data_IF_255257350017
#
_entry.id   IF_255257350017
#
_cell.length_a   1.000
_cell.length_b   1.000
_cell.length_c   1.000
_cell.angle_alpha   90.00
_cell.angle_beta   90.00
_cell.angle_gamma   90.00
#
_symmetry.space_group_name_H-M   'P 1'
#
loop_
_entity.id
_entity.type
_entity.pdbx_description
1 polymer ?
#
# COMPACT_ATOMS: atom_id res chain seq x y z
N UNK A 1 26.42 20.78 -11.41
CA UNK A 1 26.27 22.18 -10.80
C UNK A 1 25.32 21.88 -9.53
N UNK A 2 25.54 22.47 -8.32
CA UNK A 2 24.82 22.70 -6.74
C UNK A 2 23.72 23.39 -7.13
N UNK A 3 22.90 23.06 -5.91
CA UNK A 3 21.96 23.97 -5.22
C UNK A 3 22.25 23.84 -3.59
N UNK A 4 21.85 25.46 -3.15
CA UNK A 4 21.34 25.28 -1.54
C UNK A 4 20.51 25.45 -1.36
N UNK A 5 20.10 24.73 -0.29
CA UNK A 5 19.01 24.51 0.28
C UNK A 5 18.42 24.71 1.83
N UNK A 6 18.38 25.69 2.26
CA UNK A 6 17.69 25.82 3.81
C UNK A 6 17.08 24.43 4.79
N UNK A 7 17.79 24.11 5.74
CA UNK A 7 16.53 23.61 6.65
C UNK A 7 15.61 24.68 7.41
N UNK A 8 14.13 23.87 7.77
CA UNK A 8 13.27 25.16 8.58
C UNK A 8 14.06 25.94 9.62
N UNK A 9 15.36 25.35 10.34
CA UNK A 9 16.08 25.97 11.57
C UNK A 9 17.24 27.12 11.14
N UNK A 10 17.77 26.98 9.62
CA UNK A 10 18.77 28.04 8.71
C UNK A 10 19.72 26.99 8.57
N UNK A 11 20.27 25.78 8.56
CA UNK A 11 20.97 24.94 8.34
C UNK A 11 20.93 24.83 6.43
N UNK A 12 22.24 24.99 6.04
CA UNK A 12 22.27 24.72 4.73
C UNK A 12 22.62 23.30 4.35
N UNK A 13 22.34 23.10 3.36
CA UNK A 13 22.29 21.90 2.50
C UNK A 13 22.34 21.53 1.06
N UNK A 14 23.57 21.05 0.71
CA UNK A 14 24.19 21.24 -0.89
C UNK A 14 23.35 19.91 -1.20
N UNK A 15 22.79 19.92 -2.54
CA UNK A 15 22.34 19.09 -2.91
C UNK A 15 22.95 19.01 -4.81
N UNK A 16 22.70 17.98 -5.66
CA UNK A 16 23.08 18.62 -7.05
C UNK A 16 21.84 19.02 -7.64
N UNK A 17 22.08 19.80 -8.39
CA UNK A 17 20.87 20.45 -9.18
C UNK A 17 20.05 19.49 -9.80
N UNK A 18 18.43 19.38 -10.46
CA UNK A 18 17.59 18.71 -10.21
C UNK A 18 17.17 18.06 -9.30
N UNK A 19 17.62 18.39 -8.03
CA UNK A 19 17.24 17.25 -6.44
C UNK A 19 16.15 17.51 -6.59
N UNK A 20 15.08 16.62 -6.30
CA UNK A 20 13.85 16.74 -5.42
C UNK A 20 13.86 16.64 -4.44
N UNK A 21 12.44 16.60 -3.92
CA UNK A 21 12.39 16.68 -2.20
C UNK A 21 12.65 15.31 -1.29
N UNK A 22 11.89 14.53 -2.46
CA UNK A 22 12.78 12.88 -1.95
C UNK A 22 14.10 13.06 -1.96
N UNK A 23 14.72 13.63 -2.64
CA UNK A 23 16.37 13.43 -2.93
C UNK A 23 16.81 13.92 -1.73
N UNK A 24 16.48 15.23 -1.45
CA UNK A 24 16.52 16.03 -0.11
C UNK A 24 16.46 15.05 1.53
N UNK A 25 15.28 14.05 1.24
CA UNK A 25 14.71 13.46 2.23
C UNK A 25 16.09 12.09 3.01
N UNK A 26 16.36 11.69 1.51
CA UNK A 26 17.23 10.90 1.54
C UNK A 26 18.50 11.44 1.60
N UNK A 27 18.89 12.47 1.60
CA UNK A 27 20.28 12.93 2.07
C UNK A 27 20.47 13.16 2.84
N UNK A 28 18.95 13.87 4.06
CA UNK A 28 19.29 14.32 6.00
C UNK A 28 19.09 12.64 6.29
N UNK A 29 18.63 11.40 5.80
CA UNK A 29 18.46 10.35 6.83
C UNK A 29 17.49 9.26 6.12
N UNK A 30 18.16 8.14 6.08
CA UNK A 30 17.18 6.84 5.42
C UNK A 30 15.87 6.68 5.69
N UNK A 31 15.51 7.30 6.95
CA UNK A 31 14.28 7.10 7.82
C UNK A 31 13.62 8.18 6.83
N UNK A 32 14.12 9.29 7.16
CA UNK A 32 13.00 10.10 6.82
C UNK A 32 12.65 10.48 4.73
N UNK A 33 13.66 9.40 4.01
CA UNK A 33 13.47 9.44 2.60
C UNK A 33 12.32 8.16 2.99
N UNK A 34 12.98 6.95 3.58
CA UNK A 34 11.76 6.08 3.70
C UNK A 34 10.39 6.05 3.36
N UNK A 35 9.65 7.13 4.86
CA UNK A 35 8.50 7.22 4.96
C UNK A 35 8.04 8.88 4.68
N UNK A 36 9.19 9.50 3.36
CA UNK A 36 8.58 11.15 3.07
C UNK A 36 7.47 10.53 2.69
N UNK A 37 6.74 11.37 3.03
CA UNK A 37 5.01 11.65 2.60
C UNK A 37 4.79 12.76 1.49
N UNK A 38 5.94 13.98 1.43
CA UNK A 38 5.79 15.15 0.63
C UNK A 38 6.77 16.25 1.63
N UNK A 39 7.28 17.17 0.90
CA UNK A 39 7.19 18.51 1.23
C UNK A 39 6.69 19.38 1.68
N UNK A 40 7.00 20.27 3.07
CA UNK A 40 6.92 22.02 2.44
C UNK A 40 8.02 22.80 1.79
N UNK A 41 7.67 23.37 0.51
CA UNK A 41 8.83 24.38 -0.04
C UNK A 41 8.77 25.41 0.33
N UNK A 42 9.44 26.23 0.67
CA UNK A 42 8.70 27.52 1.47
C UNK A 42 7.34 27.86 1.93
N UNK A 43 6.72 27.30 2.72
CA UNK A 43 5.95 27.30 3.58
C UNK A 43 4.68 26.27 2.31
N UNK A 44 4.82 25.72 0.94
CA UNK A 44 3.83 25.12 0.55
C UNK A 44 3.98 23.63 0.24
N UNK A 45 3.24 22.85 0.71
CA UNK A 45 2.82 21.62 0.39
C UNK A 45 3.43 21.28 -1.09
N UNK A 46 3.99 20.54 -1.33
CA UNK A 46 4.93 20.06 -2.63
C UNK A 46 4.59 18.37 -2.67
N UNK A 47 4.60 17.49 -3.77
CA UNK A 47 4.85 16.29 -3.83
C UNK A 47 6.36 15.93 -3.49
N UNK A 48 6.43 14.64 -3.51
CA UNK A 48 7.88 13.93 -3.53
C UNK A 48 8.94 14.56 -4.78
N UNK A 49 8.14 14.41 -5.97
CA UNK A 49 8.62 14.89 -7.15
C UNK A 49 9.35 16.26 -7.63
N UNK A 50 8.79 17.14 -6.78
CA UNK A 50 9.22 18.76 -6.71
C UNK A 50 10.60 18.87 -6.68
N UNK A 51 10.90 19.46 -8.16
CA UNK A 51 12.48 19.95 -8.33
C UNK A 51 12.78 21.14 -7.34
N UNK A 52 13.77 20.86 -6.36
CA UNK A 52 14.25 22.20 -5.77
C UNK A 52 15.37 23.53 -6.09
N UNK A 53 14.89 24.70 -5.58
CA UNK A 53 16.08 25.42 -6.09
C UNK A 53 17.00 25.98 -5.22
N UNK A 54 18.30 26.62 -5.45
CA UNK A 54 18.72 27.27 -4.63
C UNK A 54 18.04 28.54 -3.59
N UNK A 55 17.88 28.55 -2.71
CA UNK A 55 17.15 29.37 -1.91
C UNK A 55 16.01 29.30 -1.22
N UNK A 56 15.22 27.40 -2.01
CA UNK A 56 14.20 27.14 -1.40
C UNK A 56 14.49 26.77 0.50
N UNK A 57 13.31 27.25 1.30
CA UNK A 57 13.56 25.92 2.57
C UNK A 57 12.84 25.19 2.38
N UNK A 58 13.05 24.25 3.15
CA UNK A 58 12.29 22.73 2.99
C UNK A 58 12.63 21.89 3.94
N UNK A 59 11.45 21.68 4.37
CA UNK A 59 10.81 20.78 5.39
C UNK A 59 10.29 19.69 5.13
N UNK A 60 10.48 18.56 5.83
CA UNK A 60 10.09 16.91 4.94
C UNK A 60 8.78 16.63 5.59
N UNK A 61 8.02 16.12 4.75
CA UNK A 61 7.20 15.62 5.93
C UNK A 61 6.63 14.08 5.87
N UNK A 62 6.78 13.63 7.09
CA UNK A 62 6.57 12.27 6.84
C UNK A 62 5.45 11.55 7.69
N UNK A 63 5.40 10.35 7.22
CA UNK A 63 4.15 9.24 7.79
C UNK A 63 4.48 7.89 8.02
N UNK A 64 4.18 7.37 9.43
CA UNK A 64 4.53 5.93 9.82
C UNK A 64 3.81 5.32 8.72
N UNK A 65 2.68 5.54 8.01
CA UNK A 65 2.13 4.29 7.01
C UNK A 65 2.54 4.48 5.97
N UNK A 66 3.72 5.24 5.35
CA UNK A 66 4.47 5.78 4.15
C UNK A 66 4.83 4.47 4.07
N UNK A 67 5.29 4.09 2.80
CA UNK A 67 6.25 2.89 2.12
C UNK A 67 6.36 3.27 1.12
N UNK A 68 8.16 2.78 0.52
CA UNK A 68 8.77 3.34 -0.31
C UNK A 68 8.38 2.01 -1.83
N UNK A 69 8.17 2.65 -2.72
CA UNK A 69 7.75 1.73 -4.15
C UNK A 69 8.39 1.92 -5.16
N UNK A 70 7.98 1.24 -5.93
CA UNK A 70 9.29 0.93 -7.25
C UNK A 70 8.91 2.51 -8.05
N UNK A 71 7.34 3.17 -7.73
CA UNK A 71 7.64 4.48 -8.81
C UNK A 71 8.32 5.36 -8.34
N UNK A 72 8.73 5.44 -6.75
CA UNK A 72 9.85 6.28 -6.47
C UNK A 72 11.28 6.80 -7.05
N UNK A 73 11.54 5.48 -7.48
CA UNK A 73 12.72 5.68 -8.71
C UNK A 73 12.66 6.96 -9.97
N UNK A 74 11.22 6.86 -10.16
CA UNK A 74 10.61 7.91 -11.17
C UNK A 74 10.81 9.55 -10.30
N UNK A 75 11.04 9.19 -9.24
CA UNK A 75 10.69 10.46 -8.28
C UNK A 75 12.15 10.99 -7.66
N UNK A 76 13.29 10.46 -7.54
CA UNK A 76 14.70 10.46 -7.48
C UNK A 76 15.56 10.75 -8.84
N UNK A 77 16.25 11.98 -8.14
CA UNK A 77 17.20 11.78 -9.24
C UNK A 77 19.02 11.55 -8.80
N UNK A 78 19.04 11.63 -7.84
CA UNK A 78 20.12 11.35 -7.22
C UNK A 78 20.83 9.82 -7.15
N UNK A 79 21.59 9.38 -7.29
CA UNK A 79 22.28 8.08 -7.13
C UNK A 79 21.94 7.65 -5.71
N UNK A 80 22.40 8.61 -4.94
CA UNK A 80 22.63 8.07 -3.53
C UNK A 80 20.78 7.58 -2.78
N UNK A 81 19.83 8.58 -3.60
CA UNK A 81 18.58 8.40 -3.52
C UNK A 81 17.88 7.01 -4.27
N UNK A 82 18.13 6.84 -5.50
CA UNK A 82 18.05 5.21 -6.36
C UNK A 82 18.96 4.81 -5.37
N UNK A 83 20.20 4.62 -5.03
CA UNK A 83 20.80 3.12 -4.55
C UNK A 83 19.89 2.87 -3.15
N UNK A 84 19.74 3.92 -2.45
CA UNK A 84 18.82 3.37 -1.29
C UNK A 84 17.18 3.10 -1.23
N UNK A 85 16.94 3.55 -2.68
CA UNK A 85 15.44 3.16 -2.47
C UNK A 85 15.39 1.70 -2.88
N UNK A 86 16.49 1.50 -4.19
CA UNK A 86 16.50 -0.20 -4.71
C UNK A 86 16.93 -1.00 -3.34
N UNK A 87 17.24 -0.71 -2.49
CA UNK A 87 18.09 -1.46 -0.84
C UNK A 87 16.70 -1.96 -0.54
N UNK A 88 16.20 -0.75 -0.27
CA UNK A 88 14.92 -0.78 0.62
C UNK A 88 13.96 -2.06 -0.42
N UNK A 89 13.31 -2.21 -1.48
CA UNK A 89 12.88 -2.62 -2.12
C UNK A 89 13.17 -4.12 -1.92
N UNK A 90 14.79 -4.25 -2.45
CA UNK A 90 15.11 -5.44 -2.11
C UNK A 90 14.99 -6.16 -1.16
N UNK A 91 15.19 -5.74 0.31
CA UNK A 91 14.88 -5.91 1.94
C UNK A 91 13.49 -6.59 1.76
N UNK A 92 12.56 -5.54 1.37
CA UNK A 92 10.98 -6.45 1.44
C UNK A 92 10.49 -7.06 0.57
N UNK A 93 11.25 -7.11 -0.57
CA UNK A 93 11.04 -7.84 -1.62
C UNK A 93 11.48 -9.68 -0.83
N UNK A 94 12.52 -9.74 -0.36
CA UNK A 94 13.42 -10.73 0.62
C UNK A 94 12.17 -11.27 1.96
N UNK A 95 11.76 -10.19 2.32
CA UNK A 95 10.99 -10.22 3.51
C UNK A 95 9.39 -11.37 3.23
N UNK A 96 8.79 -10.49 2.14
CA UNK A 96 7.96 -10.78 1.40
C UNK A 96 7.68 -12.22 1.08
N UNK A 97 8.88 -12.78 0.22
CA UNK A 97 9.58 -13.59 0.28
C UNK A 97 9.61 -15.30 0.92
N UNK A 98 10.03 -14.44 2.02
CA UNK A 98 10.08 -15.28 3.34
C UNK A 98 8.49 -15.51 4.23
N UNK A 99 8.22 -14.62 4.04
CA UNK A 99 6.86 -14.13 5.06
C UNK A 99 5.83 -15.51 4.01
N UNK A 100 5.99 -14.82 2.67
CA UNK A 100 4.80 -15.92 1.57
C UNK A 100 5.14 -17.24 1.99
N UNK A 101 6.44 -17.86 2.23
CA UNK A 101 6.92 -19.23 2.18
C UNK A 101 6.91 -19.54 3.42
N UNK A 102 6.60 -19.23 4.35
CA UNK A 102 5.86 -19.68 5.98
C UNK A 102 4.61 -19.64 6.08
N UNK A 103 3.57 -18.69 4.92
CA UNK A 103 2.34 -19.07 5.48
C UNK A 103 1.86 -19.64 4.24
N UNK A 104 2.92 -20.12 3.16
CA UNK A 104 2.49 -21.25 1.98
C UNK A 104 2.57 -22.94 2.85
N UNK A 105 3.79 -22.74 3.41
CA UNK A 105 3.48 -24.43 4.38
C UNK A 105 2.89 -24.05 5.35
N UNK A 106 2.61 -23.21 6.55
CA UNK A 106 0.94 -23.53 7.44
C UNK A 106 -0.24 -23.70 6.39
N UNK A 107 0.04 -23.50 4.83
CA UNK A 107 -1.25 -23.88 4.46
C UNK A 107 -0.79 -25.10 3.55
N UNK A 108 0.04 -25.73 3.06
CA UNK A 108 0.10 -27.01 2.98
C UNK A 108 0.24 -28.13 4.10
N UNK A 109 0.45 -27.77 5.33
CA UNK A 109 0.42 -28.25 6.47
C UNK A 109 -1.10 -28.49 6.76
N UNK A 110 -1.67 -27.41 6.74
CA UNK A 110 -3.35 -27.50 7.30
C UNK A 110 -3.88 -28.37 6.18
N UNK A 111 -3.51 -28.58 5.18
CA UNK A 111 -4.23 -29.42 4.03
C UNK A 111 -3.77 -30.65 3.71
N UNK A 112 -2.93 -30.71 4.36
CA UNK A 112 -2.29 -32.36 4.20
C UNK A 112 -1.25 -32.96 2.75
N UNK A 113 -0.47 -31.39 2.58
CA UNK A 113 -0.33 -31.36 1.13
C UNK A 113 1.36 -31.38 1.39
N UNK A 114 2.19 -32.02 0.93
CA UNK A 114 3.95 -31.81 0.82
C UNK A 114 4.30 -30.93 0.38
N UNK A 115 4.96 -29.99 1.10
CA UNK A 115 5.59 -29.08 0.79
C UNK A 115 6.79 -29.33 -0.46
N UNK A 116 6.66 -29.93 -1.67
CA UNK A 116 7.15 -30.76 -2.42
C UNK A 116 7.48 -29.53 -3.57
N UNK A 117 8.35 -29.44 -4.17
CA UNK A 117 9.24 -28.76 -5.59
C UNK A 117 8.39 -28.76 -6.32
N UNK A 118 7.61 -30.39 -6.57
CA UNK A 118 6.21 -30.64 -7.46
C UNK A 118 5.12 -29.59 -6.98
N UNK A 119 4.52 -29.89 -5.78
CA UNK A 119 3.21 -29.29 -5.01
C UNK A 119 3.15 -27.44 -5.37
N UNK A 120 4.39 -27.01 -5.12
CA UNK A 120 4.97 -25.37 -5.48
C UNK A 120 4.95 -25.11 -6.77
N UNK A 121 5.32 -25.74 -7.41
CA UNK A 121 5.19 -25.72 -9.09
C UNK A 121 3.93 -25.29 -9.62
N UNK A 122 3.05 -26.53 -9.07
CA UNK A 122 1.51 -26.43 -9.68
C UNK A 122 0.87 -25.20 -9.00
N UNK A 123 1.29 -24.79 -7.69
CA UNK A 123 0.68 -23.89 -7.48
C UNK A 123 0.95 -22.60 -8.10
N UNK A 124 2.61 -22.20 -8.10
CA UNK A 124 2.78 -20.90 -8.48
C UNK A 124 2.41 -20.42 -10.31
N UNK A 125 1.96 -21.65 -11.20
CA UNK A 125 1.67 -22.08 -12.43
C UNK A 125 0.24 -22.01 -12.52
N UNK A 126 -0.77 -22.29 -11.13
CA UNK A 126 -1.88 -22.31 -10.99
C UNK A 126 -1.91 -20.11 -10.51
N UNK A 127 -1.33 -19.49 -10.38
CA UNK A 127 -1.84 -18.64 -9.82
C UNK A 127 -1.10 -17.67 -11.34
N UNK A 128 -0.27 -17.95 -12.33
CA UNK A 128 -0.32 -17.34 -13.67
C UNK A 128 1.71 -17.05 -13.49
N UNK A 129 2.08 -17.28 -12.05
CA UNK A 129 3.64 -16.77 -11.56
C UNK A 129 4.70 -18.31 -12.19
N UNK A 130 5.89 -17.31 -12.64
CA UNK A 130 6.86 -17.63 -13.34
C UNK A 130 7.64 -18.50 -12.55
N UNK A 131 7.75 -18.67 -11.46
CA UNK A 131 9.07 -19.04 -10.23
C UNK A 131 7.96 -18.75 -8.68
N UNK A 132 8.56 -19.92 -8.12
CA UNK A 132 7.90 -20.14 -6.74
C UNK A 132 8.95 -18.86 -5.87
N UNK A 133 9.49 -18.16 -6.56
CA UNK A 133 10.01 -16.63 -5.88
C UNK A 133 9.15 -15.77 -5.87
N UNK A 134 8.16 -15.17 -6.76
CA UNK A 134 7.26 -14.70 -7.67
C UNK A 134 6.07 -15.16 -6.23
N UNK A 135 5.81 -16.27 -6.48
CA UNK A 135 4.89 -16.88 -6.06
C UNK A 135 4.68 -16.49 -4.38
N UNK A 136 5.58 -16.55 -4.10
CA UNK A 136 6.28 -16.37 -2.15
C UNK A 136 5.89 -14.87 -1.81
N UNK A 137 6.39 -14.05 -3.04
CA UNK A 137 6.47 -12.95 -2.77
C UNK A 137 4.68 -11.71 -2.78
N UNK A 138 4.31 -12.57 -3.78
CA UNK A 138 3.07 -12.67 -3.80
C UNK A 138 2.02 -12.75 -2.80
N UNK A 139 2.08 -14.18 -2.33
CA UNK A 139 2.02 -14.49 -0.88
C UNK A 139 1.90 -13.31 0.57
N UNK A 140 2.91 -13.16 0.20
CA UNK A 140 3.47 -12.07 1.55
C UNK A 140 3.39 -10.65 1.32
N UNK A 141 2.95 -10.41 0.26
CA UNK A 141 2.59 -8.69 -0.07
C UNK A 141 0.86 -8.90 0.44
N UNK A 142 0.36 -10.41 0.24
CA UNK A 142 -1.13 -10.31 0.36
C UNK A 142 -1.88 -9.92 -0.91
N UNK A 143 -0.80 -9.86 -2.08
CA UNK A 143 -1.68 -10.18 -3.59
C UNK A 143 -2.43 -11.61 -3.61
N UNK A 144 -1.87 -12.63 -3.11
CA UNK A 144 -2.43 -13.71 -3.30
C UNK A 144 -2.64 -14.09 -2.05
N UNK A 145 -3.66 -14.36 -1.52
CA UNK A 145 -4.98 -14.81 -0.45
C UNK A 145 -5.09 -16.32 -0.50
N UNK A 146 -4.04 -17.30 0.16
CA UNK A 146 -4.53 -18.44 0.19
C UNK A 146 -5.74 -18.95 0.49
N UNK A 147 -6.66 -20.04 -0.11
CA UNK A 147 -8.01 -20.51 0.14
C UNK A 147 -8.12 -21.78 -0.24
N UNK A 148 -9.31 -22.22 0.34
CA UNK A 148 -9.62 -23.76 -0.41
C UNK A 148 -9.88 -23.86 -2.02
N UNK A 149 -9.98 -22.54 -3.01
CA UNK A 149 -10.14 -22.70 -4.14
C UNK A 149 -8.46 -22.96 -4.88
N UNK A 150 -7.92 -22.61 -3.89
CA UNK A 150 -6.12 -23.28 -4.37
C UNK A 150 -5.84 -24.38 -4.06
N UNK A 151 -6.89 -25.72 -3.81
CA UNK A 151 -6.60 -26.97 -3.60
C UNK A 151 -6.94 -27.13 -5.33
N UNK A 152 -7.78 -26.50 -6.02
CA UNK A 152 -7.64 -26.67 -7.53
C UNK A 152 -6.89 -27.18 -8.54
N UNK A 153 -5.56 -26.68 -7.52
CA UNK A 153 -3.96 -26.91 -8.58
C UNK A 153 -3.32 -28.20 -8.20
N UNK A 154 -4.19 -28.86 -7.23
CA UNK A 154 -3.47 -30.09 -6.61
C UNK A 154 -4.36 -31.24 -7.49
N UNK A 155 -5.62 -31.24 -7.93
CA UNK A 155 -6.14 -32.10 -8.53
C UNK A 155 -5.37 -32.80 -9.41
N UNK A 156 -5.45 -34.07 -9.67
CA UNK A 156 -4.80 -34.75 -10.65
C UNK A 156 -6.11 -34.08 -11.95
N UNK A 157 -5.11 -34.08 -12.87
CA UNK A 157 -5.89 -34.50 -14.16
C UNK A 157 -6.59 -36.05 -14.79
N UNK A 158 -7.21 -36.43 -14.09
CA UNK A 158 -7.83 -37.61 -14.14
C UNK A 158 -7.65 -37.65 -15.95
N UNK A 159 -7.13 -38.47 -16.41
CA UNK A 159 -7.36 -38.89 -18.16
C UNK A 159 -7.99 -39.32 -18.40
N UNK A 160 -9.00 -38.99 -19.42
CA UNK A 160 -10.36 -39.57 -19.67
C UNK A 160 -10.40 -40.73 -19.11
N UNK A 161 -11.95 -41.34 -18.96
CA UNK A 161 -12.64 -42.00 -19.17
C UNK A 161 -14.30 -41.56 -18.18
N UNK A 162 -15.29 -42.35 -19.27
CA UNK A 162 -16.34 -42.23 -18.70
C UNK A 162 -16.59 -42.78 -17.78
N UNK A 163 -17.28 -41.97 -16.88
CA UNK A 163 -18.60 -42.84 -16.08
C UNK A 163 -19.17 -40.97 -15.15
N UNK A 164 -20.44 -41.05 -15.24
CA UNK A 164 -21.56 -40.88 -15.03
C UNK A 164 -21.64 -40.96 -13.32
N UNK A 165 -22.10 -39.32 -13.57
CA UNK A 165 -21.89 -38.52 -12.51
C UNK A 165 -23.32 -39.31 -11.33
N UNK A 166 -22.75 -39.41 -10.00
CA UNK A 166 -23.36 -39.71 -8.63
C UNK A 166 -23.79 -38.16 -7.64
N UNK A 167 -24.74 -37.27 -8.41
CA UNK A 167 -25.23 -35.96 -7.52
C UNK A 167 -25.23 -36.78 -5.76
N UNK A 168 -25.03 -35.84 -4.99
CA UNK A 168 -25.17 -36.31 -3.70
C UNK A 168 -25.07 -35.11 -3.28
N UNK A 169 -26.64 -34.95 -2.95
CA UNK A 169 -27.35 -33.42 -1.85
C UNK A 169 -26.48 -33.06 -0.56
N UNK A 170 -26.21 -32.10 -0.65
CA UNK A 170 -25.56 -31.42 0.53
C UNK A 170 -26.85 -31.10 1.65
N UNK A 171 -26.45 -31.49 2.92
CA UNK A 171 -27.69 -31.10 3.94
C UNK A 171 -27.24 -29.59 4.50
N UNK A 172 -28.20 -28.64 4.12
CA UNK A 172 -28.14 -27.86 4.71
C UNK A 172 -27.78 -27.80 6.21
N UNK A 173 -26.59 -27.18 6.84
CA UNK A 173 -26.43 -27.18 8.36
C UNK A 173 -26.34 -25.77 8.93
N UNK A 174 -27.48 -25.10 9.49
CA UNK A 174 -27.23 -24.17 9.61
C UNK A 174 -26.59 -23.88 10.99
N UNK A 175 -25.50 -22.92 10.83
CA UNK A 175 -24.41 -22.63 11.81
C UNK A 175 -24.72 -20.74 12.46
N UNK A 176 -25.05 -20.71 13.77
CA UNK A 176 -25.41 -20.09 15.00
C UNK A 176 -23.95 -18.76 14.41
N UNK A 177 -24.46 -17.30 14.74
CA UNK A 177 -23.73 -16.31 15.29
C UNK A 177 -22.67 -16.88 16.38
N UNK A 178 -21.20 -16.73 16.36
CA UNK A 178 -20.52 -16.30 17.63
C UNK A 178 -19.60 -15.01 17.37
N UNK A 179 -20.28 -14.00 18.60
CA UNK A 179 -19.96 -12.89 18.86
C UNK A 179 -18.09 -12.80 18.86
N UNK A 180 -17.32 -12.29 17.71
CA UNK A 180 -16.28 -12.08 18.67
C UNK A 180 -15.88 -10.53 19.20
N UNK A 181 -15.10 -10.91 20.10
CA UNK A 181 -15.13 -9.47 21.05
C UNK A 181 -14.42 -8.22 20.22
N UNK A 182 -14.99 -7.39 20.37
CA UNK A 182 -14.16 -5.91 19.88
C UNK A 182 -12.76 -5.47 20.96
N UNK A 183 -11.67 -5.41 20.19
CA UNK A 183 -10.79 -5.26 21.04
C UNK A 183 -11.20 -3.50 20.81
N UNK A 184 -10.95 -2.92 21.60
CA UNK A 184 -10.55 -1.54 21.99
C UNK A 184 -9.33 -0.97 21.32
N UNK A 185 -9.42 -0.13 20.22
CA UNK A 185 -8.26 0.61 19.78
C UNK A 185 -7.89 1.99 20.26
N UNK A 186 -7.10 2.71 20.86
CA UNK A 186 -7.12 4.09 21.36
C UNK A 186 -7.64 5.17 20.30
N UNK A 187 -8.62 5.83 21.14
CA UNK A 187 -9.15 7.04 20.16
C UNK A 187 -8.10 7.85 19.77
N UNK A 188 -8.03 8.18 18.96
CA UNK A 188 -7.88 9.55 18.24
C UNK A 188 -8.85 10.35 17.71
N UNK A 189 -8.44 11.42 17.92
CA UNK A 189 -9.05 13.05 17.41
C UNK A 189 -10.04 12.90 16.35
N UNK A 190 -11.17 11.92 16.06
CA UNK A 190 -11.75 11.74 14.81
C UNK A 190 -12.53 12.98 14.43
N UNK A 191 -12.49 13.95 13.20
CA UNK A 191 -13.22 14.96 12.79
C UNK A 191 -14.87 13.88 12.49
N UNK A 192 -15.48 14.21 13.51
CA UNK A 192 -17.05 13.76 13.51
C UNK A 192 -17.62 14.10 11.64
N UNK A 193 -18.46 13.29 11.53
CA UNK A 193 -18.78 13.08 10.46
C UNK A 193 -20.13 13.94 9.88
N UNK A 194 -20.65 13.82 11.14
CA UNK A 194 -21.45 15.41 10.85
C UNK A 194 -21.25 16.62 11.08
N UNK A 195 -20.19 16.76 10.70
CA UNK A 195 -19.68 17.92 10.69
C UNK A 195 -19.24 18.58 9.13
N UNK A 196 -19.04 16.97 8.17
CA UNK A 196 -18.54 17.40 7.18
C UNK A 196 -19.66 18.41 6.05
N UNK A 197 -19.19 19.43 5.67
CA UNK A 197 -19.57 20.03 4.50
C UNK A 197 -19.53 19.12 3.06
N UNK A 198 -20.19 18.27 2.63
CA UNK A 198 -20.23 17.63 1.51
C UNK A 198 -20.24 18.82 0.30
N UNK A 199 -20.33 19.94 0.03
CA UNK A 199 -20.74 20.97 -0.67
C UNK A 199 -19.21 21.16 -1.26
N UNK A 200 -18.09 20.91 -0.19
CA UNK A 200 -16.83 21.69 -0.19
C UNK A 200 -15.75 20.41 -0.10
N UNK A 201 -14.94 20.40 -1.22
CA UNK A 201 -14.07 19.47 -1.05
C UNK A 201 -13.02 19.23 0.56
N UNK A 202 -12.61 18.27 0.83
CA UNK A 202 -11.59 18.00 1.77
C UNK A 202 -10.67 18.43 1.97
N UNK A 203 -9.78 19.61 2.96
CA UNK A 203 -8.43 20.15 2.76
C UNK A 203 -7.49 19.18 3.67
N UNK A 204 -6.80 18.94 2.68
CA UNK A 204 -5.52 17.58 3.01
C UNK A 204 -4.63 18.06 3.57
N UNK A 205 -4.48 19.05 4.52
CA UNK A 205 -3.58 19.23 5.71
C UNK A 205 -2.51 18.50 6.01
N UNK A 206 -1.24 18.76 6.70
CA UNK A 206 -1.00 17.77 7.24
C UNK A 206 -1.00 17.15 8.52
N UNK A 207 -1.91 18.49 9.00
CA UNK A 207 -2.25 17.58 11.01
C UNK A 207 -3.73 16.80 10.36
N UNK A 208 -4.54 17.01 9.20
CA UNK A 208 -5.31 16.33 9.02
C UNK A 208 -5.13 15.06 8.65
N UNK A 209 -4.00 15.03 7.77
CA UNK A 209 -3.73 13.79 7.26
C UNK A 209 -3.13 13.06 8.31
N UNK A 210 -2.50 13.53 9.63
CA UNK A 210 -1.67 12.36 10.96
C UNK A 210 -3.30 12.35 11.91
N UNK A 211 -3.76 13.06 11.99
CA UNK A 211 -5.29 12.81 12.82
C UNK A 211 -6.05 12.44 12.65
N UNK A 212 -6.70 12.63 11.03
CA UNK A 212 -8.28 12.45 10.98
C UNK A 212 -8.29 11.57 9.92
N UNK A 213 -7.19 11.62 8.73
CA UNK A 213 -7.37 10.73 7.86
C UNK A 213 -6.84 9.69 7.65
N UNK A 214 -6.77 8.54 7.01
CA UNK A 214 -6.34 7.25 6.63
C UNK A 214 -5.69 7.57 4.81
N UNK A 215 -4.50 7.06 4.89
CA UNK A 215 -3.83 7.36 3.67
C UNK A 215 -3.99 5.52 3.16
N UNK A 216 -4.80 5.51 1.84
CA UNK A 216 -5.33 3.94 1.45
C UNK A 216 -4.50 3.19 0.75
N UNK A 217 -4.11 2.34 1.65
CA UNK A 217 -2.88 0.96 1.26
C UNK A 217 -2.51 0.29 -0.33
N UNK A 218 -3.91 0.36 -1.22
CA UNK A 218 -4.21 -0.02 -2.18
C UNK A 218 -3.41 0.87 -3.42
N UNK A 219 -3.50 2.09 -2.83
CA UNK A 219 -2.87 3.30 -4.15
C UNK A 219 -2.06 4.31 -3.03
N UNK A 220 -1.96 4.43 -2.04
CA UNK A 220 -1.00 5.19 -1.41
C UNK A 220 -0.88 6.36 -2.27
N UNK A 221 -1.78 7.23 -2.02
CA UNK A 221 -1.70 8.63 -2.70
C UNK A 221 -0.71 9.26 -2.10
N UNK A 222 -0.24 10.55 -2.85
CA UNK A 222 1.03 11.60 -2.61
C UNK A 222 0.47 12.98 -2.79
N UNK A 223 0.90 13.72 -2.27
CA UNK A 223 0.74 15.59 -2.49
C UNK A 223 1.15 15.14 -4.12
N UNK A 224 -0.01 16.04 -4.55
CA UNK A 224 0.03 16.14 -5.92
C UNK A 224 -0.82 15.16 -6.60
N UNK A 225 -1.32 14.32 -6.27
CA UNK A 225 -2.39 12.95 -6.96
C UNK A 225 -3.73 13.68 -7.09
N UNK A 226 -4.16 13.30 -7.98
CA UNK A 226 -5.88 13.56 -8.14
C UNK A 226 -6.14 12.42 -6.83
N UNK A 227 -7.12 13.07 -5.89
CA UNK A 227 -7.98 12.26 -4.85
C UNK A 227 -9.00 12.40 -4.78
N UNK A 228 -9.73 11.25 -4.01
CA UNK A 228 -10.91 11.70 -3.33
C UNK A 228 -10.75 10.90 -1.78
N UNK A 229 -11.87 11.03 -1.00
CA UNK A 229 -11.94 10.86 0.37
C UNK A 229 -13.42 9.72 0.40
N UNK A 230 -12.92 8.35 0.84
CA UNK A 230 -14.05 7.36 1.19
C UNK A 230 -14.31 7.07 2.48
N UNK A 231 -16.30 7.04 3.35
CA UNK A 231 -16.52 6.90 4.26
C UNK A 231 -16.16 5.09 4.48
N UNK A 232 -15.25 4.65 5.51
CA UNK A 232 -15.41 3.21 5.33
C UNK A 232 -16.49 2.73 6.68
N UNK A 233 -17.03 1.45 6.42
CA UNK A 233 -17.60 0.92 8.05
C UNK A 233 -17.51 1.28 8.84
N UNK A 234 -16.05 1.80 9.73
CA UNK A 234 -15.76 2.62 10.90
C UNK A 234 -15.73 3.77 10.91
N UNK A 235 -16.99 4.31 10.16
CA UNK A 235 -16.84 6.14 10.06
C UNK A 235 -15.08 6.60 10.10
N UNK A 236 -14.49 6.52 9.45
CA UNK A 236 -12.84 7.00 9.16
C UNK A 236 -13.14 6.81 7.88
N UNK A 237 -11.86 8.26 7.09
CA UNK A 237 -12.23 8.96 6.10
C UNK A 237 -10.93 8.06 5.22
N UNK A 238 -10.94 7.37 4.05
CA UNK A 238 -10.03 7.09 3.63
C UNK A 238 -9.40 7.60 2.53
N UNK A 239 -8.20 7.92 1.92
CA UNK A 239 -7.84 9.08 1.34
C UNK A 239 -7.52 7.45 0.18
N UNK A 240 -7.89 7.67 -1.38
CA UNK A 240 -7.67 7.19 -2.21
C UNK A 240 -6.92 7.98 -3.73
N UNK A 241 -6.48 7.56 -4.23
CA UNK A 241 -6.51 8.00 -5.56
C UNK A 241 -7.08 8.15 -6.15
N UNK A 242 -7.94 8.99 -7.14
CA UNK A 242 -9.34 9.13 -8.13
C UNK A 242 -9.13 7.95 -9.13
N UNK A 243 -8.12 7.32 -9.65
CA UNK A 243 -8.22 6.20 -10.95
C UNK A 243 -7.79 5.08 -10.40
N UNK A 244 -7.81 4.78 -8.90
CA UNK A 244 -7.45 3.74 -8.44
C UNK A 244 -8.39 2.84 -8.31
N UNK A 245 -8.27 1.43 -8.73
CA UNK A 245 -9.31 -0.04 -8.97
C UNK A 245 -10.19 0.00 -8.08
N UNK A 246 -10.13 0.50 -6.78
CA UNK A 246 -10.47 -0.11 -5.02
C UNK A 246 -11.44 1.22 -5.48
N UNK A 247 -10.80 2.32 -5.59
CA UNK A 247 -12.01 3.62 -5.81
C UNK A 247 -12.86 3.42 -6.12
N UNK A 248 -12.66 2.99 -7.59
CA UNK A 248 -13.83 2.93 -8.73
C UNK A 248 -14.61 2.09 -8.54
N UNK A 249 -14.36 1.23 -8.03
CA UNK A 249 -15.41 -0.01 -7.15
C UNK A 249 -16.66 1.00 -6.14
N UNK A 250 -15.94 1.47 -5.50
CA UNK A 250 -16.28 1.71 -4.17
C UNK A 250 -17.16 3.15 -4.74
N UNK A 251 -16.76 3.87 -5.36
CA UNK A 251 -17.63 5.11 -5.96
C UNK A 251 -18.91 4.28 -6.96
N UNK A 252 -18.78 3.03 -7.41
CA UNK A 252 -19.81 2.49 -8.05
C UNK A 252 -21.02 1.96 -7.25
N UNK A 253 -20.30 1.63 -6.13
CA UNK A 253 -20.88 0.61 -4.91
C UNK A 253 -22.15 1.60 -3.76
N UNK A 254 -21.01 2.25 -3.66
CA UNK A 254 -21.32 3.62 -2.32
C UNK A 254 -20.94 4.80 -2.73
N UNK A 255 -21.42 5.00 -3.93
CA UNK A 255 -21.15 6.59 -3.97
C UNK A 255 -21.68 7.49 -3.18
N UNK A 256 -22.68 7.26 -2.18
CA UNK A 256 -22.88 8.43 -1.34
C UNK A 256 -22.28 8.43 0.16
N UNK A 257 -21.09 7.54 0.09
CA UNK A 257 -19.38 7.61 0.92
C UNK A 257 -18.56 8.36 0.34
N UNK A 258 -18.73 8.74 -0.86
CA UNK A 258 -17.38 9.71 -1.62
C UNK A 258 -17.59 11.08 -0.91
N UNK A 259 -16.30 10.93 -1.15
CA UNK A 259 -16.16 12.96 -0.53
C UNK A 259 -15.03 13.67 -1.45
N UNK A 260 -15.23 14.45 -2.13
CA UNK A 260 -14.20 15.25 -2.50
C UNK A 260 -13.32 15.76 -1.79
N UNK A 261 -11.96 15.81 -2.31
CA UNK A 261 -10.50 15.80 -1.81
C UNK A 261 -9.61 16.46 -2.62
N UNK A 262 -9.10 17.98 -1.70
CA UNK A 262 -7.80 18.19 -2.41
C UNK A 262 -6.53 18.34 -1.61
N UNK A 263 -5.43 19.20 -1.76
CA UNK A 263 -4.33 19.19 -1.43
C UNK A 263 -4.05 20.36 -0.77
N UNK A 264 -4.09 21.12 0.47
CA UNK A 264 -3.92 22.35 0.79
C UNK A 264 -2.16 22.99 0.08
#
# INVERSE_FOLDING_TARGET
>A
SEILVFTPKGDLKTLPAGATALDYAFSIHSFLGSHCFGAKVNHKLVPLSHPLQSGDQVEIITSKSQHVTSAWLNFATTAKAKSKIMAILRKEQRNAQREGEEMLNEYFKAHDIEASTINIEKLYKFHQKKTKEELFAAIGHKDIVLSEADLEAFREKSSQGNGWIKLLQFPFGNQKNKKGKKEKQPSTTKVAIKDIDRKKPLLLTEEAIQESYIIADCCKPIPGDDVLGFIDDNNQIVIHKRQCPVASRLKSSYGNRILAAEWS
#
